data_IF_968373329996
#
_entry.id   IF_968373329996
#
_cell.length_a   1.000
_cell.length_b   1.000
_cell.length_c   1.000
_cell.angle_alpha   90.00
_cell.angle_beta   90.00
_cell.angle_gamma   90.00
#
_symmetry.space_group_name_H-M   'P 1'
#
loop_
_entity.id
_entity.type
_entity.pdbx_description
1 polymer ?
#
# COMPACT_ATOMS: atom_id res chain seq x y z
N UNK A 1 -11.23 28.81 -28.18
CA UNK A 1 -9.77 28.56 -28.81
C UNK A 1 -9.04 27.18 -28.91
N UNK A 2 -9.64 26.55 -30.24
CA UNK A 2 -9.32 25.07 -29.96
C UNK A 2 -8.35 24.31 -29.40
N UNK A 3 -8.76 22.98 -28.43
CA UNK A 3 -7.27 21.83 -28.63
C UNK A 3 -6.92 21.56 -29.36
N UNK A 4 -5.49 22.55 -30.10
CA UNK A 4 -4.73 21.82 -31.51
C UNK A 4 -3.59 21.41 -30.77
N UNK A 5 -3.69 20.02 -30.93
CA UNK A 5 -2.05 19.33 -31.38
C UNK A 5 -1.09 19.27 -30.45
N UNK A 6 -1.28 19.07 -29.52
CA UNK A 6 0.01 19.03 -28.53
C UNK A 6 0.51 17.45 -29.04
N UNK A 7 1.17 17.73 -29.62
CA UNK A 7 2.22 16.42 -30.33
C UNK A 7 3.66 15.85 -29.25
N UNK A 8 3.45 15.51 -28.41
CA UNK A 8 4.57 15.29 -27.31
C UNK A 8 5.24 13.85 -27.99
N UNK A 9 6.50 14.15 -28.41
CA UNK A 9 7.02 13.37 -29.22
C UNK A 9 7.24 11.62 -29.47
N UNK A 10 6.59 11.62 -31.08
CA UNK A 10 6.32 10.30 -31.42
C UNK A 10 5.52 9.44 -31.24
N UNK A 11 4.80 9.47 -29.97
CA UNK A 11 3.61 8.77 -29.80
C UNK A 11 2.59 9.44 -30.23
N UNK A 12 1.24 8.85 -30.70
CA UNK A 12 -0.02 9.10 -31.09
C UNK A 12 -0.56 9.94 -30.22
N UNK A 13 -1.71 10.43 -30.92
CA UNK A 13 -3.06 11.05 -30.23
C UNK A 13 -3.35 10.61 -28.60
N UNK A 14 -3.06 11.28 -27.39
CA UNK A 14 -3.72 10.15 -26.49
C UNK A 14 -5.07 9.71 -26.54
N UNK A 15 -5.26 8.78 -25.72
CA UNK A 15 -6.82 7.80 -26.06
C UNK A 15 -7.88 8.85 -25.41
N UNK A 16 -8.95 8.64 -26.54
CA UNK A 16 -10.02 10.07 -26.07
C UNK A 16 -10.63 9.26 -24.58
N UNK A 17 -11.21 7.97 -24.34
CA UNK A 17 -11.40 7.50 -23.18
C UNK A 17 -10.39 6.43 -22.84
N UNK A 18 -10.32 6.20 -21.26
CA UNK A 18 -9.70 5.24 -20.32
C UNK A 18 -10.54 4.76 -19.58
N UNK A 19 -10.60 3.45 -19.45
CA UNK A 19 -11.36 2.87 -18.35
C UNK A 19 -10.32 2.17 -17.23
N UNK A 20 -10.55 2.60 -16.01
CA UNK A 20 -10.12 2.38 -15.02
C UNK A 20 -10.35 1.39 -14.66
N UNK A 21 -9.65 0.17 -14.35
CA UNK A 21 -10.30 -1.17 -13.30
C UNK A 21 -9.36 -0.86 -12.09
N UNK A 22 -10.52 -1.63 -11.07
CA UNK A 22 -10.62 -1.34 -9.74
C UNK A 22 -11.59 -2.54 -9.00
N UNK A 23 -11.23 -2.26 -7.37
CA UNK A 23 -11.67 -3.71 -6.62
C UNK A 23 -13.01 -2.54 -6.26
N UNK A 24 -14.09 -3.81 -5.51
CA UNK A 24 -15.54 -3.15 -4.99
C UNK A 24 -15.50 -2.45 -3.67
N UNK A 25 -14.32 -2.72 -2.91
CA UNK A 25 -14.26 -2.21 -1.59
C UNK A 25 -14.11 -0.47 -2.11
N UNK A 26 -14.61 0.20 -0.80
CA UNK A 26 -14.99 1.48 -0.55
C UNK A 26 -13.07 2.58 -0.78
N UNK A 27 -12.74 1.60 0.06
CA UNK A 27 -11.00 2.36 -0.35
C UNK A 27 -10.58 1.87 -1.19
N UNK A 28 -10.88 1.32 -2.10
CA UNK A 28 -10.17 0.92 -3.62
C UNK A 28 -11.02 2.06 -4.59
N UNK A 29 -12.23 2.03 -4.43
CA UNK A 29 -13.23 2.66 -4.91
C UNK A 29 -12.71 4.53 -4.73
N UNK A 30 -12.65 5.12 -3.73
CA UNK A 30 -12.09 6.59 -3.28
C UNK A 30 -10.60 6.20 -3.90
N UNK A 31 -9.45 5.43 -4.00
CA UNK A 31 -8.47 5.52 -4.86
C UNK A 31 -8.35 5.91 -6.07
N UNK A 32 -9.18 4.78 -6.68
CA UNK A 32 -9.59 4.94 -8.09
C UNK A 32 -10.11 6.62 -8.28
N UNK A 33 -10.97 7.02 -7.49
CA UNK A 33 -11.53 8.25 -7.84
C UNK A 33 -10.21 9.45 -7.87
N UNK A 34 -9.37 9.26 -6.75
CA UNK A 34 -8.23 10.12 -6.36
C UNK A 34 -7.53 10.12 -7.98
N UNK A 35 -7.18 9.13 -8.47
CA UNK A 35 -6.30 8.59 -9.96
C UNK A 35 -7.19 9.38 -10.96
N UNK A 36 -8.42 9.54 -10.83
CA UNK A 36 -9.36 9.75 -12.10
C UNK A 36 -9.76 11.29 -11.50
N UNK A 37 -9.54 12.32 -10.57
CA UNK A 37 -9.59 13.33 -10.36
C UNK A 37 -7.79 14.24 -10.95
N UNK A 38 -7.24 13.47 -10.64
CA UNK A 38 -6.00 13.62 -11.42
C UNK A 38 -5.68 13.59 -12.67
N UNK A 39 -5.93 12.87 -13.24
CA UNK A 39 -6.34 12.39 -14.93
C UNK A 39 -6.94 13.63 -15.20
N UNK A 40 -8.08 13.73 -14.83
CA UNK A 40 -9.38 15.30 -15.53
C UNK A 40 -8.74 16.85 -15.42
N UNK A 41 -7.73 16.50 -14.13
CA UNK A 41 -7.02 18.01 -14.18
C UNK A 41 -6.00 17.97 -14.94
N UNK A 42 -5.34 17.27 -15.45
CA UNK A 42 -4.33 17.11 -16.77
C UNK A 42 -4.74 16.95 -18.43
N UNK A 43 -6.28 16.24 -18.10
CA UNK A 43 -6.85 15.67 -19.64
C UNK A 43 -8.59 16.50 -19.32
N UNK A 44 -8.75 17.46 -19.60
CA UNK A 44 -9.83 18.07 -19.11
C UNK A 44 -10.83 17.28 -20.49
N UNK A 45 -10.75 17.13 -21.30
CA UNK A 45 -11.10 16.62 -22.71
C UNK A 45 -11.44 14.88 -22.15
N UNK A 46 -10.63 14.03 -21.75
CA UNK A 46 -10.68 12.92 -21.46
C UNK A 46 -11.68 12.38 -20.69
N UNK A 47 -12.78 10.86 -21.38
CA UNK A 47 -13.31 10.58 -21.09
C UNK A 47 -13.03 9.21 -20.02
N UNK A 48 -13.53 9.41 -18.53
CA UNK A 48 -12.84 8.28 -17.57
C UNK A 48 -13.96 7.67 -17.04
N UNK A 49 -13.89 6.47 -17.55
CA UNK A 49 -15.18 5.17 -17.01
C UNK A 49 -14.24 4.59 -15.75
N UNK A 50 -15.01 4.10 -15.07
CA UNK A 50 -14.50 2.78 -13.98
C UNK A 50 -15.39 1.62 -13.80
N UNK A 51 -14.38 0.59 -14.20
CA UNK A 51 -14.78 -0.71 -14.11
C UNK A 51 -14.50 -1.35 -12.57
N UNK A 52 -15.49 -1.79 -11.99
CA UNK A 52 -15.40 -2.60 -10.98
C UNK A 52 -15.07 -4.16 -11.29
N UNK A 53 -13.66 -4.64 -10.61
CA UNK A 53 -13.75 -5.83 -10.62
C UNK A 53 -13.71 -6.81 -9.98
N UNK A 54 -14.55 -7.69 -9.58
CA UNK A 54 -14.56 -8.60 -7.87
C UNK A 54 -13.25 -9.81 -8.72
N UNK A 55 -12.25 -9.41 -6.99
CA UNK A 55 -11.78 -10.60 -7.03
C UNK A 55 -11.83 -11.34 -5.80
N UNK A 56 -10.88 -12.65 -6.05
CA UNK A 56 -11.14 -13.76 -4.97
C UNK A 56 -11.11 -13.23 -3.88
N UNK A 57 -9.97 -12.64 -3.26
CA UNK A 57 -9.93 -11.38 -1.57
C UNK A 57 -11.30 -10.91 -1.40
N UNK A 58 -12.19 -10.43 -2.58
CA UNK A 58 -13.26 -9.82 -1.98
C UNK A 58 -14.68 -10.53 -1.55
N UNK A 59 -14.64 -11.88 -1.80
CA UNK A 59 -15.55 -13.19 -2.18
C UNK A 59 -15.03 -13.47 -0.68
N UNK A 60 -13.94 -13.36 0.13
CA UNK A 60 -13.74 -14.28 1.45
C UNK A 60 -13.41 -15.78 1.24
N UNK A 61 -12.86 -16.25 0.52
CA UNK A 61 -13.04 -17.42 -0.17
C UNK A 61 -10.99 -17.86 -0.19
N UNK A 62 -11.19 -18.64 0.92
CA UNK A 62 -9.70 -19.14 1.19
C UNK A 62 -8.79 -19.24 -0.18
N UNK A 63 -7.60 -18.93 0.12
CA UNK A 63 -6.87 -19.91 -1.23
C UNK A 63 -6.92 -21.31 -0.90
N UNK A 64 -7.02 -21.98 -2.53
CA UNK A 64 -7.09 -23.35 -2.42
C UNK A 64 -5.96 -24.04 -1.94
N UNK A 65 -4.93 -23.36 -2.34
CA UNK A 65 -3.54 -23.93 -1.94
C UNK A 65 -2.88 -22.95 -1.19
N UNK A 66 -2.96 -23.57 0.61
CA UNK A 66 -1.94 -23.10 1.53
C UNK A 66 -0.58 -23.01 1.50
N UNK A 67 -0.32 -23.12 0.96
CA UNK A 67 1.35 -23.22 0.67
C UNK A 67 1.58 -22.24 -1.06
N UNK A 68 0.59 -21.67 -1.65
CA UNK A 68 0.71 -20.12 -2.37
C UNK A 68 1.40 -19.36 -1.89
N UNK A 69 0.81 -18.76 -1.03
CA UNK A 69 0.69 -17.45 0.16
C UNK A 69 -0.54 -16.99 -0.59
N UNK A 70 -0.83 -15.49 -0.12
CA UNK A 70 -1.53 -14.84 -0.23
C UNK A 70 -1.00 -14.07 -2.24
N UNK A 71 -0.84 -14.37 -2.80
CA UNK A 71 0.11 -13.90 -4.09
C UNK A 71 -1.09 -13.37 -5.22
N UNK A 72 -1.36 -12.31 -5.36
CA UNK A 72 -2.27 -12.41 -6.38
C UNK A 72 -3.89 -12.09 -6.06
N UNK A 73 -4.00 -12.44 -4.76
CA UNK A 73 -5.50 -12.64 -4.15
C UNK A 73 -6.34 -11.52 -4.39
N UNK A 74 -5.72 -10.55 -4.43
CA UNK A 74 -6.11 -8.76 -4.62
C UNK A 74 -6.04 -8.65 -6.29
N UNK A 75 -5.46 -9.19 -6.73
CA UNK A 75 -4.53 -8.13 -7.93
C UNK A 75 -4.91 -9.42 -9.06
N UNK A 76 -5.18 -10.55 -8.88
CA UNK A 76 -4.99 -11.67 -10.21
C UNK A 76 -5.99 -10.96 -11.26
N UNK A 77 -7.59 -11.04 -10.87
CA UNK A 77 -8.37 -10.70 -11.70
C UNK A 77 -8.53 -9.35 -12.31
N UNK A 78 -7.74 -8.36 -11.73
CA UNK A 78 -7.42 -7.14 -12.70
C UNK A 78 -6.24 -7.25 -13.26
N UNK A 79 -5.13 -7.86 -12.77
CA UNK A 79 -4.42 -7.97 -14.07
C UNK A 79 -4.81 -9.16 -15.19
N UNK A 80 -5.64 -9.93 -15.03
CA UNK A 80 -6.47 -10.27 -16.39
C UNK A 80 -6.93 -9.46 -17.61
N UNK A 81 -7.93 -8.47 -16.38
CA UNK A 81 -8.47 -8.14 -17.40
C UNK A 81 -8.00 -6.65 -18.18
N UNK A 82 -6.76 -6.15 -17.10
CA UNK A 82 -5.46 -5.45 -17.91
C UNK A 82 -5.23 -6.06 -18.94
N UNK A 83 -4.94 -6.87 -19.09
CA UNK A 83 -3.98 -8.01 -19.81
C UNK A 83 -5.13 -8.28 -21.15
N UNK A 84 -6.33 -8.98 -20.71
CA UNK A 84 -7.11 -8.63 -21.91
C UNK A 84 -8.05 -7.27 -22.35
N UNK A 85 -7.34 -6.39 -22.10
CA UNK A 85 -7.53 -5.08 -22.75
C UNK A 85 -8.83 -4.68 -22.42
N UNK A 86 -9.58 -5.38 -21.47
CA UNK A 86 -11.27 -4.79 -20.77
C UNK A 86 -10.83 -3.28 -19.71
N UNK A 87 -9.92 -3.05 -19.49
CA UNK A 87 -9.42 -2.21 -18.98
C UNK A 87 -8.40 -1.29 -18.90
N UNK A 88 -7.67 -0.17 -19.56
CA UNK A 88 -6.49 0.60 -19.93
C UNK A 88 -5.42 0.92 -18.60
N UNK A 89 -5.74 0.81 -17.31
CA UNK A 89 -5.28 0.42 -16.35
C UNK A 89 -5.93 0.41 -15.25
N UNK A 90 -4.77 -0.09 -13.79
CA UNK A 90 -5.60 -0.64 -12.99
C UNK A 90 -4.93 0.20 -11.56
N UNK A 91 -5.84 0.38 -10.72
CA UNK A 91 -5.39 1.35 -9.73
C UNK A 91 -5.80 0.07 -8.38
N UNK A 92 -4.58 0.26 -7.60
CA UNK A 92 -3.54 -0.59 -6.50
C UNK A 92 -3.50 0.34 -5.38
N UNK A 93 -3.51 -0.54 -3.82
CA UNK A 93 -2.75 0.12 -2.96
C UNK A 93 -1.36 -1.08 -3.50
N UNK A 94 -0.31 0.04 -3.25
CA UNK A 94 1.31 -0.33 -3.70
C UNK A 94 1.39 -1.31 -3.06
N UNK A 95 1.02 -1.77 -1.71
CA UNK A 95 1.60 -2.73 -0.58
C UNK A 95 0.85 -4.00 -1.01
N UNK A 96 -0.40 -4.33 -1.71
CA UNK A 96 -0.73 -5.41 -1.79
C UNK A 96 -0.42 -5.80 -3.25
N UNK A 97 0.21 -4.78 -4.08
CA UNK A 97 0.72 -5.53 -4.95
C UNK A 97 1.97 -6.22 -4.93
N UNK A 98 2.22 -8.02 -5.56
CA UNK A 98 3.02 -8.58 -5.42
C UNK A 98 4.32 -7.99 -5.68
N UNK A 99 5.76 -8.25 -4.79
CA UNK A 99 7.07 -8.15 -5.05
C UNK A 99 7.44 -7.85 -6.49
N UNK A 100 6.85 -9.10 -7.23
CA UNK A 100 6.98 -9.28 -8.82
C UNK A 100 5.40 -8.94 -9.44
N UNK A 101 5.88 -8.08 -10.66
CA UNK A 101 4.70 -7.95 -11.12
C UNK A 101 4.40 -8.78 -12.13
N UNK A 102 3.20 -9.06 -12.55
CA UNK A 102 2.23 -10.35 -13.68
C UNK A 102 3.48 -9.48 -14.77
N UNK A 103 3.81 -10.59 -15.93
CA UNK A 103 4.59 -10.09 -16.92
C UNK A 103 3.48 -10.12 -18.10
N UNK A 104 3.65 -9.07 -18.41
CA UNK A 104 3.32 -7.85 -19.64
C UNK A 104 2.53 -6.43 -18.90
N UNK A 105 3.13 -6.53 -17.66
CA UNK A 105 2.50 -4.91 -17.09
C UNK A 105 3.31 -4.63 -16.25
N UNK A 106 2.94 -3.36 -16.28
CA UNK A 106 4.31 -2.46 -15.48
C UNK A 106 3.69 -1.01 -14.58
N UNK A 107 4.19 -0.56 -13.43
CA UNK A 107 3.43 0.49 -12.84
C UNK A 107 4.28 1.62 -13.55
N UNK A 108 3.29 2.40 -14.38
CA UNK A 108 3.47 3.24 -15.34
C UNK A 108 3.66 4.85 -14.17
N UNK A 109 2.86 4.72 -13.00
CA UNK A 109 2.41 6.22 -12.63
C UNK A 109 2.20 5.81 -10.62
N UNK A 110 2.86 6.45 -10.06
CA UNK A 110 1.63 6.81 -8.69
C UNK A 110 1.60 8.34 -7.99
N UNK A 111 0.81 8.27 -7.52
CA UNK A 111 0.12 9.65 -7.02
C UNK A 111 1.35 9.99 -5.84
N UNK A 112 0.90 11.13 -5.34
CA UNK A 112 1.93 11.78 -4.19
C UNK A 112 1.66 10.47 -2.53
N UNK A 113 2.53 10.31 -2.15
CA UNK A 113 2.47 9.43 -1.18
C UNK A 113 1.47 10.36 0.16
N UNK A 114 0.70 9.45 0.81
CA UNK A 114 -0.03 9.06 2.33
C UNK A 114 0.85 8.95 3.18
N UNK A 115 0.40 9.83 4.15
CA UNK A 115 0.67 9.41 5.38
C UNK A 115 0.75 7.78 5.41
N UNK A 116 2.51 7.13 5.64
CA UNK A 116 3.24 5.91 6.15
C UNK A 116 2.63 5.17 7.34
N UNK A 117 2.29 5.63 8.59
CA UNK A 117 2.36 5.30 9.79
C UNK A 117 1.06 4.63 9.91
N UNK A 118 1.13 3.39 10.89
CA UNK A 118 0.34 2.58 11.35
C UNK A 118 -0.31 3.21 12.66
N UNK A 119 -1.59 3.05 12.70
CA UNK A 119 -2.42 3.46 13.55
C UNK A 119 -2.62 2.72 14.73
N UNK A 120 -2.44 2.56 16.21
CA UNK A 120 -3.63 2.04 17.22
C UNK A 120 -4.78 3.04 17.53
N UNK A 121 -5.74 1.90 17.10
CA UNK A 121 -7.60 2.60 16.83
C UNK A 121 -7.93 1.71 18.43
N UNK A 122 -8.48 2.63 19.15
CA UNK A 122 -9.32 1.72 20.24
C UNK A 122 -10.47 2.58 20.43
N UNK A 123 -11.58 2.17 21.11
CA UNK A 123 -12.78 2.90 21.53
C UNK A 123 -12.68 3.63 22.60
N UNK A 124 -11.53 3.45 23.66
CA UNK A 124 -10.69 4.86 24.23
C UNK A 124 -9.67 5.08 23.98
N UNK A 125 -8.85 6.46 24.23
CA UNK A 125 -7.77 6.51 24.55
C UNK A 125 -7.09 5.87 25.49
N UNK A 126 -5.92 5.40 24.35
CA UNK A 126 -4.56 4.37 24.85
C UNK A 126 -3.62 4.75 23.59
N UNK A 127 -2.17 4.40 24.92
CA UNK A 127 -0.89 4.24 23.53
C UNK A 127 -0.54 2.50 23.74
N UNK A 128 0.69 1.91 22.85
CA UNK A 128 1.07 0.55 23.18
C UNK A 128 1.15 0.55 24.42
N UNK A 129 1.65 1.07 25.32
CA UNK A 129 2.14 0.70 26.89
C UNK A 129 0.95 1.17 28.05
N UNK A 130 -0.08 1.94 27.92
CA UNK A 130 -1.04 1.96 28.78
C UNK A 130 -2.54 0.69 28.30
N UNK A 131 -1.96 -0.37 27.35
CA UNK A 131 -3.24 -1.36 27.10
C UNK A 131 -2.29 -2.86 28.21
N UNK A 132 -3.55 -3.40 29.45
CA UNK A 132 -3.27 -3.80 29.79
C UNK A 132 -1.69 -5.55 29.77
N UNK A 133 -1.14 -5.78 30.72
CA UNK A 133 -1.07 -7.43 30.78
C UNK A 133 -2.01 -8.46 30.37
N UNK A 134 -1.56 -9.18 29.20
CA UNK A 134 -2.55 -9.60 28.20
C UNK A 134 -3.12 -9.64 27.32
N UNK A 135 -3.90 -7.76 27.38
CA UNK A 135 -4.70 -7.11 26.47
C UNK A 135 -4.78 -7.63 24.68
N UNK A 136 -5.85 -7.80 24.58
CA UNK A 136 -5.94 -8.06 22.93
C UNK A 136 -5.52 -7.07 22.44
N UNK A 137 -5.11 -7.06 20.89
CA UNK A 137 -5.20 -6.12 19.65
C UNK A 137 -5.35 -7.15 18.62
N UNK A 138 -6.07 -6.37 17.95
CA UNK A 138 -6.23 -7.54 16.58
C UNK A 138 -5.07 -6.94 15.27
N UNK A 139 -4.94 -7.70 14.47
CA UNK A 139 -4.32 -7.44 13.27
C UNK A 139 -4.03 -8.60 11.98
N UNK A 140 -4.74 -8.88 11.20
CA UNK A 140 -4.05 -9.71 10.31
C UNK A 140 -2.84 -9.29 9.77
N UNK A 141 -1.94 -8.39 10.08
CA UNK A 141 -1.31 -8.07 9.09
C UNK A 141 0.70 -8.91 9.79
N UNK A 142 0.94 -9.89 9.24
CA UNK A 142 1.84 -10.87 9.77
C UNK A 142 3.34 -9.76 9.96
N UNK A 143 3.93 -9.14 9.64
CA UNK A 143 4.55 -7.45 10.24
C UNK A 143 4.02 -6.86 11.79
N UNK A 144 2.85 -6.43 11.18
CA UNK A 144 2.60 -6.06 12.81
C UNK A 144 2.27 -6.96 14.12
N UNK A 145 2.04 -8.11 13.64
CA UNK A 145 1.86 -9.20 14.33
C UNK A 145 3.08 -8.84 15.13
N UNK A 146 4.16 -9.14 14.47
CA UNK A 146 5.83 -9.54 14.53
C UNK A 146 6.49 -8.10 15.77
N UNK A 147 6.24 -7.47 15.36
CA UNK A 147 6.41 -5.82 15.82
C UNK A 147 5.64 -5.49 16.96
N UNK A 148 4.28 -5.79 17.08
CA UNK A 148 3.70 -5.65 18.59
C UNK A 148 4.13 -7.09 19.58
N UNK A 149 4.32 -8.53 19.13
CA UNK A 149 4.91 -9.15 20.12
C UNK A 149 6.76 -8.98 19.90
N UNK A 150 7.17 -8.37 19.49
CA UNK A 150 9.04 -7.71 19.89
C UNK A 150 8.44 -6.58 20.84
N UNK A 151 7.40 -5.62 21.13
CA UNK A 151 7.24 -4.42 21.83
C UNK A 151 6.86 -4.96 23.48
N UNK A 152 6.16 -5.80 22.79
CA UNK A 152 4.82 -6.42 24.07
C UNK A 152 4.46 -7.69 23.75
N UNK A 153 5.57 -8.60 24.44
CA UNK A 153 5.50 -10.25 24.08
C UNK A 153 4.23 -10.11 24.97
N UNK A 154 3.57 -9.78 25.69
CA UNK A 154 2.77 -10.15 27.20
C UNK A 154 1.51 -10.24 26.11
N UNK A 155 1.05 -9.41 25.00
CA UNK A 155 -0.15 -8.96 24.35
C UNK A 155 -0.52 -10.32 23.68
N UNK A 156 -2.07 -10.44 23.86
CA UNK A 156 -2.52 -11.95 22.44
C UNK A 156 -2.66 -10.74 22.19
N UNK A 157 -2.22 -11.25 20.34
CA UNK A 157 -2.26 -10.54 19.42
C UNK A 157 -3.54 -11.91 18.32
N UNK A 158 -4.36 -11.81 18.06
CA UNK A 158 -5.90 -11.67 17.22
C UNK A 158 -6.27 -11.53 16.05
N UNK A 159 -6.57 -12.36 15.00
CA UNK A 159 -6.49 -12.41 13.33
C UNK A 159 -7.74 -11.51 13.25
N UNK A 160 -7.41 -10.23 12.16
CA UNK A 160 -8.82 -9.25 11.83
C UNK A 160 -8.61 -9.47 10.47
N UNK A 161 -9.79 -9.87 10.07
CA UNK A 161 -9.81 -9.80 8.32
C UNK A 161 -11.29 -8.67 8.36
N UNK A 162 -11.03 -8.21 6.64
CA UNK A 162 -12.17 -7.71 6.04
C UNK A 162 -11.78 -6.00 5.85
N UNK A 163 -12.41 -5.30 5.40
CA UNK A 163 -11.83 -3.76 4.70
C UNK A 163 -12.32 -2.87 5.95
N UNK A 164 -11.69 -2.26 5.92
CA UNK A 164 -11.31 -1.10 7.04
C UNK A 164 -13.23 -0.77 7.77
N UNK A 165 -14.08 -0.27 6.81
CA UNK A 165 -15.08 -0.20 7.94
C UNK A 165 -15.45 -1.58 8.62
N UNK A 166 -15.22 -2.78 7.77
CA UNK A 166 -16.01 -4.31 8.62
C UNK A 166 -14.94 -4.04 9.85
N UNK A 167 -13.52 -3.94 10.00
CA UNK A 167 -12.84 -3.87 10.86
C UNK A 167 -13.19 -2.61 12.06
N UNK A 168 -13.38 -1.69 11.57
CA UNK A 168 -13.56 -0.86 13.13
C UNK A 168 -15.28 -1.27 13.51
N UNK A 169 -16.39 -1.78 12.77
CA UNK A 169 -17.63 -2.49 13.17
C UNK A 169 -17.31 -3.55 14.20
N UNK A 170 -15.85 -4.46 13.50
CA UNK A 170 -15.86 -5.40 14.59
C UNK A 170 -15.30 -4.91 16.08
N UNK A 171 -14.15 -3.87 16.20
CA UNK A 171 -13.50 -3.34 17.23
C UNK A 171 -14.74 -3.15 18.20
N UNK A 172 -16.06 -2.09 17.46
CA UNK A 172 -17.07 -1.14 18.15
C UNK A 172 -17.88 -2.57 18.63
N UNK A 173 -17.45 -4.00 18.39
CA UNK A 173 -18.58 -5.18 19.03
C UNK A 173 -17.79 -6.06 19.82
N UNK A 174 -16.40 -5.92 19.90
CA UNK A 174 -15.50 -6.67 20.57
C UNK A 174 -15.18 -6.42 21.69
N UNK A 175 -14.02 -7.30 22.37
CA UNK A 175 -13.78 -6.91 23.91
C UNK A 175 -11.86 -6.68 23.63
N UNK A 176 -11.83 -6.29 22.52
CA UNK A 176 -10.58 -6.48 21.75
C UNK A 176 -10.35 -5.23 21.97
N UNK A 177 -9.02 -4.41 22.92
CA UNK A 177 -8.36 -2.93 23.55
C UNK A 177 -8.26 -2.43 22.28
N UNK A 178 -7.67 -2.34 21.49
CA UNK A 178 -7.61 -1.97 19.84
C UNK A 178 -7.13 -2.42 18.42
N UNK A 179 -7.19 -2.18 17.43
CA UNK A 179 -6.90 -3.10 16.22
C UNK A 179 -5.85 -1.69 15.91
N UNK A 180 -5.01 -2.57 14.70
CA UNK A 180 -3.99 -1.72 14.12
C UNK A 180 -4.23 -1.75 12.69
N UNK A 181 -4.37 -0.23 11.98
CA UNK A 181 -5.09 0.37 10.89
C UNK A 181 -3.62 1.53 10.25
N UNK A 182 -3.87 1.04 8.91
CA UNK A 182 -2.67 2.31 8.08
C UNK A 182 -3.51 4.17 7.98
N UNK A 183 -2.94 5.07 8.65
CA UNK A 183 -3.62 6.27 8.45
C UNK A 183 -3.83 6.44 7.19
N UNK A 184 -3.27 6.35 6.32
CA UNK A 184 -3.33 6.39 4.78
C UNK A 184 -5.13 5.48 4.27
N UNK A 185 -5.98 4.75 4.78
CA UNK A 185 -6.60 3.83 4.54
C UNK A 185 -7.39 4.69 5.37
N UNK A 186 -7.44 5.13 6.33
CA UNK A 186 -8.74 6.09 7.45
C UNK A 186 -8.81 7.66 6.52
N UNK A 187 -7.94 7.93 6.37
CA UNK A 187 -7.87 9.35 5.66
C UNK A 187 -8.11 9.38 4.27
N UNK A 188 -8.51 8.37 3.54
CA UNK A 188 -8.46 8.44 2.23
C UNK A 188 -10.39 8.21 2.49
N UNK A 189 -10.76 7.39 3.37
CA UNK A 189 -11.88 7.09 3.87
C UNK A 189 -12.90 8.11 4.33
N UNK A 190 -11.87 9.13 4.59
CA UNK A 190 -12.92 10.46 5.22
C UNK A 190 -12.87 10.19 6.50
N UNK A 191 -12.43 9.20 7.17
CA UNK A 191 -12.96 8.48 9.06
C UNK A 191 -12.02 9.37 9.64
N UNK A 192 -10.68 10.16 9.37
CA UNK A 192 -10.19 11.03 10.50
C UNK A 192 -10.94 12.69 10.46
N UNK A 193 -11.81 12.55 11.43
CA UNK A 193 -11.80 14.03 12.01
C UNK A 193 -11.02 14.69 12.41
N UNK A 194 -10.29 14.33 13.16
CA UNK A 194 -8.38 14.99 13.86
C UNK A 194 -8.00 14.26 13.79
N UNK A 195 -6.09 14.85 14.67
CA UNK A 195 -5.18 14.02 14.30
C UNK A 195 -5.59 13.01 14.94
N UNK A 196 -6.12 13.00 16.33
CA UNK A 196 -5.89 11.39 16.94
C UNK A 196 -7.48 10.74 17.24
N UNK A 197 -8.46 10.96 16.09
CA UNK A 197 -9.79 10.97 16.49
C UNK A 197 -10.50 9.99 14.99
N UNK A 198 -11.07 8.96 15.34
CA UNK A 198 -11.73 8.78 13.86
C UNK A 198 -13.05 8.06 14.34
N UNK A 199 -14.26 8.45 13.08
CA UNK A 199 -15.70 8.29 13.49
C UNK A 199 -16.08 7.37 12.20
N UNK A 200 -16.99 6.88 12.51
CA UNK A 200 -17.43 5.71 11.70
C UNK A 200 -18.75 5.13 12.06
N UNK A 201 -19.62 5.46 11.48
CA UNK A 201 -21.23 4.33 11.86
C UNK A 201 -21.66 4.89 13.00
N UNK A 202 -21.33 5.88 13.91
CA UNK A 202 -21.84 6.66 14.70
C UNK A 202 -21.09 6.56 15.99
N UNK A 203 -19.80 5.76 15.87
CA UNK A 203 -19.09 5.30 16.71
C UNK A 203 -17.64 6.44 17.09
N UNK A 204 -17.22 6.93 18.01
CA UNK A 204 -16.07 7.28 17.67
C UNK A 204 -15.31 6.25 18.47
N UNK A 205 -13.73 6.86 17.80
CA UNK A 205 -12.43 5.88 18.36
C UNK A 205 -11.21 6.93 18.52
N UNK A 206 -10.69 6.60 19.47
CA UNK A 206 -9.44 7.04 19.18
C UNK A 206 -8.02 6.20 18.24
N UNK A 207 -7.73 7.30 17.74
CA UNK A 207 -6.25 7.02 17.04
C UNK A 207 -4.99 7.33 17.38
N UNK A 208 -3.93 6.60 17.62
CA UNK A 208 -2.77 6.95 18.06
C UNK A 208 -1.56 6.48 17.47
N UNK A 209 -0.49 6.89 16.56
CA UNK A 209 0.33 6.51 15.96
C UNK A 209 1.35 6.03 16.97
N UNK A 210 1.73 4.67 15.85
CA UNK A 210 2.70 4.01 16.73
C UNK A 210 3.89 4.59 15.98
N UNK A 211 5.28 4.36 16.87
CA UNK A 211 6.41 4.92 16.67
C UNK A 211 7.26 4.19 15.50
N UNK A 212 7.38 4.94 14.02
CA UNK A 212 8.12 4.34 13.11
C UNK A 212 9.23 3.60 13.43
N UNK A 213 10.15 3.77 14.45
CA UNK A 213 11.01 3.25 14.82
C UNK A 213 11.02 1.75 15.29
N UNK A 214 9.92 1.66 15.85
CA UNK A 214 9.55 0.29 15.92
C UNK A 214 8.74 -0.90 14.82
N UNK A 215 7.66 0.32 14.60
CA UNK A 215 6.81 -0.29 13.38
C UNK A 215 6.44 0.51 12.15
N UNK A 216 7.98 0.00 11.62
CA UNK A 216 8.48 0.16 9.99
C UNK A 216 7.17 -0.20 8.89
N UNK A 217 6.90 0.79 8.18
CA UNK A 217 5.14 0.31 7.50
C UNK A 217 6.02 -0.35 6.96
N UNK A 218 4.66 -1.38 5.93
CA UNK A 218 4.83 -2.21 4.88
C UNK A 218 5.79 -1.85 3.41
N UNK A 219 6.48 -2.39 2.97
CA UNK A 219 7.10 -1.58 1.16
C UNK A 219 5.25 -0.87 0.62
N UNK A 220 5.62 -0.01 0.31
CA UNK A 220 4.43 0.26 -0.77
C UNK A 220 3.30 1.14 0.03
N UNK A 221 3.23 1.26 1.60
CA UNK A 221 2.40 1.89 2.16
C UNK A 221 1.97 3.16 2.27
N UNK A 222 0.79 3.67 1.76
CA UNK A 222 0.57 4.66 1.69
C UNK A 222 0.63 5.40 -0.18
N UNK A 223 0.93 4.66 -0.74
CA UNK A 223 1.04 4.93 -2.19
C UNK A 223 0.05 4.07 -2.96
N UNK A 224 -0.57 4.64 -4.08
CA UNK A 224 -1.34 4.67 -5.05
C UNK A 224 -0.66 4.33 -6.32
N UNK A 225 -1.20 2.82 -6.82
CA UNK A 225 0.16 2.50 -7.86
C UNK A 225 -0.96 2.61 -9.02
N UNK A 226 -0.48 2.95 -10.80
CA UNK A 226 -1.32 2.88 -11.85
C UNK A 226 -0.30 1.82 -12.37
N UNK A 227 -0.93 0.73 -12.54
CA UNK A 227 -0.40 -0.42 -13.37
C UNK A 227 -1.24 -0.47 -14.81
N UNK A 228 -0.19 -0.48 -15.65
CA UNK A 228 -0.63 -0.72 -17.01
C UNK A 228 0.22 -1.92 -18.10
N UNK A 229 -0.54 -2.01 -19.02
CA UNK A 229 0.27 -2.98 -19.82
C UNK A 229 1.35 -2.88 -20.37
N UNK A 230 2.46 -3.27 -20.18
CA UNK A 230 3.67 -2.70 -20.73
C UNK A 230 4.03 -2.64 -22.28
N UNK A 231 4.62 -1.30 -22.48
CA UNK A 231 4.55 -0.68 -23.64
C UNK A 231 3.04 -0.42 -24.44
N UNK A 232 2.24 0.08 -23.49
CA UNK A 232 1.08 1.08 -24.01
C UNK A 232 1.44 2.52 -24.08
N UNK A 233 2.44 2.77 -24.71
CA UNK A 233 2.68 3.84 -24.57
C UNK A 233 1.69 5.30 -24.83
N UNK A 234 0.16 4.91 -25.26
CA UNK A 234 -0.96 5.66 -25.48
C UNK A 234 -1.17 6.44 -23.73
N UNK A 235 -1.35 4.92 -23.32
CA UNK A 235 -1.94 5.43 -22.02
C UNK A 235 -0.56 5.66 -21.05
N UNK A 236 0.26 5.16 -21.25
CA UNK A 236 1.57 5.78 -19.81
C UNK A 236 1.41 7.59 -20.07
N UNK A 237 1.63 7.91 -21.65
CA UNK A 237 1.86 9.18 -22.03
C UNK A 237 0.55 9.62 -20.90
N UNK A 238 -0.76 9.42 -20.89
CA UNK A 238 -1.77 10.00 -20.11
C UNK A 238 -1.61 9.97 -18.37
N UNK A 239 -0.92 9.03 -17.79
CA UNK A 239 -0.87 8.71 -16.84
C UNK A 239 0.47 9.40 -16.05
N UNK A 240 1.38 9.79 -17.19
CA UNK A 240 3.20 10.39 -16.53
C UNK A 240 2.61 11.18 -15.48
N UNK A 241 1.65 12.38 -16.31
CA UNK A 241 1.41 13.70 -15.63
C UNK A 241 0.40 13.97 -14.49
N UNK A 242 0.65 12.57 -13.93
CA UNK A 242 0.49 12.53 -12.45
C UNK A 242 0.99 11.84 -11.34
N UNK A 243 1.96 10.90 -12.44
CA UNK A 243 3.26 10.64 -11.56
C UNK A 243 4.01 11.25 -10.53
N UNK A 244 4.20 10.99 -9.35
CA UNK A 244 4.84 11.58 -8.15
C UNK A 244 6.38 11.06 -8.35
N UNK A 245 7.22 11.65 -9.28
CA UNK A 245 8.56 11.37 -9.06
C UNK A 245 9.26 10.45 -7.58
N UNK A 246 9.42 11.25 -6.36
CA UNK A 246 10.13 11.01 -5.32
C UNK A 246 9.17 9.71 -4.78
N UNK A 247 8.31 9.37 -4.91
CA UNK A 247 7.01 8.45 -4.39
C UNK A 247 7.52 7.12 -5.21
N UNK A 248 7.59 7.45 -6.65
CA UNK A 248 8.13 6.21 -7.61
C UNK A 248 9.57 5.64 -7.50
N UNK A 249 10.53 6.94 -7.19
CA UNK A 249 11.89 6.09 -6.72
C UNK A 249 11.63 5.49 -4.97
N UNK A 250 10.98 6.06 -4.52
CA UNK A 250 10.78 5.31 -2.64
C UNK A 250 10.37 3.90 -3.26
N UNK A 251 9.33 3.75 -3.59
CA UNK A 251 8.46 2.98 -4.42
C UNK A 251 9.50 1.75 -4.62
N UNK A 252 10.36 2.35 -5.64
CA UNK A 252 11.33 1.19 -6.68
C UNK A 252 12.45 0.71 -5.11
N UNK A 253 12.50 1.26 -4.73
CA UNK A 253 13.66 0.94 -3.03
C UNK A 253 13.03 0.09 -2.84
N UNK A 254 11.96 0.30 -2.14
CA UNK A 254 11.49 -0.93 -1.43
C UNK A 254 10.72 -1.90 -1.96
N UNK A 255 10.56 -1.78 -3.06
CA UNK A 255 10.43 -3.49 -4.09
C UNK A 255 11.64 -3.61 -4.38
N UNK A 256 12.21 -3.34 -4.80
CA UNK A 256 13.60 -3.52 -4.60
C UNK A 256 14.40 -4.50 -3.59
N UNK A 257 14.39 -3.73 -2.54
CA UNK A 257 14.63 -4.75 -1.14
C UNK A 257 13.70 -5.67 -0.69
N UNK A 258 12.21 -6.03 -1.21
CA UNK A 258 11.12 -6.93 -1.06
C UNK A 258 11.89 -7.74 -1.97
N UNK A 259 11.91 -7.74 -3.13
CA UNK A 259 12.21 -8.69 -4.02
C UNK A 259 13.42 -9.59 -3.82
N UNK A 260 14.73 -9.19 -3.55
CA UNK A 260 15.64 -9.13 -2.94
C UNK A 260 15.70 -10.53 -1.59
N UNK A 261 14.40 -10.37 -0.60
CA UNK A 261 14.04 -11.20 0.30
C UNK A 261 13.34 -12.44 0.06
N UNK A 262 13.27 -12.17 -1.38
CA UNK A 262 12.17 -13.27 -1.95
C UNK A 262 11.13 -13.27 -0.99
N UNK A 263 10.71 -12.14 -1.02
CA UNK A 263 9.50 -11.15 0.28
C UNK A 263 8.26 -11.45 -0.37
N UNK A 264 7.25 -12.49 -0.44
CA UNK A 264 5.85 -12.48 -0.62
C UNK A 264 5.38 -11.67 0.89
N UNK A 265 3.86 -11.15 0.50
CA UNK A 265 3.28 -10.53 1.64
C UNK A 265 2.72 -11.22 2.95
N UNK A 266 3.37 -12.69 3.23
CA UNK A 266 3.63 -13.21 4.28
C UNK A 266 4.63 -13.47 5.16
N UNK A 267 5.59 -12.35 4.30
CA UNK A 267 7.18 -11.99 5.61
C UNK A 267 6.83 -10.55 6.37
N UNK A 268 7.16 -11.23 7.77
CA UNK A 268 7.41 -9.64 8.66
C UNK A 268 8.39 -8.98 8.34
N UNK A 269 8.06 -8.03 7.36
CA UNK A 269 9.46 -7.07 6.64
C UNK A 269 8.94 -6.23 6.53
N UNK A 270 9.47 -4.82 7.77
CA UNK A 270 9.07 -3.70 7.23
C UNK A 270 9.88 -2.95 6.98
N UNK A 271 9.67 -1.80 5.27
CA UNK A 271 10.68 -1.07 4.71
C UNK A 271 9.89 0.20 4.37
N UNK A 272 10.68 1.41 4.46
CA UNK A 272 10.78 2.88 4.44
C UNK A 272 11.83 3.60 3.49
N UNK A 273 11.64 3.92 2.51
CA UNK A 273 12.31 4.78 1.44
C UNK A 273 11.77 6.19 1.59
N UNK A 274 12.49 7.08 1.97
CA UNK A 274 12.56 8.63 2.37
C UNK A 274 13.27 9.26 1.39
N UNK A 275 12.85 10.41 0.66
CA UNK A 275 13.92 10.77 0.03
C UNK A 275 14.04 12.40 0.25
N UNK A 276 14.76 13.43 0.86
CA UNK A 276 15.22 14.36 1.03
C UNK A 276 16.24 15.08 0.65
N UNK A 277 15.75 15.94 -0.49
CA UNK A 277 16.52 16.72 -1.74
C UNK A 277 16.75 15.82 -2.89
N UNK A 278 18.18 15.77 -2.67
CA UNK A 278 19.03 14.49 -3.49
C UNK A 278 19.28 13.08 -3.07
N UNK A 279 18.90 13.33 -1.95
CA UNK A 279 19.21 12.02 -1.28
C UNK A 279 18.10 10.92 -0.30
N UNK A 280 18.29 9.96 -0.64
CA UNK A 280 17.30 8.80 -0.48
C UNK A 280 17.47 8.13 1.04
N UNK A 281 16.87 7.58 1.89
CA UNK A 281 17.55 6.79 3.30
C UNK A 281 16.31 5.63 2.79
N UNK A 282 16.86 4.65 3.31
CA UNK A 282 15.75 3.42 3.21
C UNK A 282 16.25 2.56 4.60
N UNK A 283 15.45 2.62 5.49
CA UNK A 283 15.14 1.43 6.68
C UNK A 283 13.98 0.16 6.05
N UNK A 284 15.11 -1.01 6.91
CA UNK A 284 14.65 -2.16 6.59
C UNK A 284 14.83 -3.07 8.10
N UNK A 285 13.16 -3.79 8.13
CA UNK A 285 13.12 -4.56 9.10
C UNK A 285 12.93 -5.77 8.87
N UNK A 286 13.63 -6.57 9.31
CA UNK A 286 13.36 -8.10 9.00
C UNK A 286 13.04 -9.03 9.84
N UNK A 287 12.02 -9.67 10.02
CA UNK A 287 11.94 -10.45 11.35
C UNK A 287 12.01 -11.93 10.93
N UNK A 288 12.56 -12.91 11.35
CA UNK A 288 12.85 -14.34 11.20
C UNK A 288 12.06 -15.21 12.23
N UNK A 289 11.54 -16.54 11.30
CA UNK A 289 10.70 -17.58 12.08
C UNK A 289 11.65 -17.72 13.46
N UNK A 290 10.81 -17.41 14.64
CA UNK A 290 11.09 -17.70 15.73
C UNK A 290 11.80 -16.72 16.65
N UNK A 291 12.44 -15.94 15.88
CA UNK A 291 13.25 -14.35 16.61
C UNK A 291 12.11 -13.49 17.30
N UNK A 292 13.33 -13.45 18.21
CA UNK A 292 12.27 -11.95 19.18
C UNK A 292 12.77 -10.46 19.30
N UNK A 293 13.43 -9.92 18.14
CA UNK A 293 13.73 -9.14 17.85
C UNK A 293 14.11 -9.30 16.06
N UNK A 294 13.57 -8.13 15.29
CA UNK A 294 14.12 -7.98 13.89
C UNK A 294 16.10 -8.18 13.36
N UNK A 295 16.09 -8.07 12.57
CA UNK A 295 17.54 -7.51 11.98
C UNK A 295 17.16 -6.25 11.20
N UNK A 296 17.63 -5.23 11.86
CA UNK A 296 17.40 -3.72 11.09
C UNK A 296 18.66 -3.21 10.81
N UNK A 297 18.54 -2.43 9.38
CA UNK A 297 19.05 -1.55 8.67
C UNK A 297 19.11 -0.55 8.14
N UNK A 298 19.68 0.74 8.57
CA UNK A 298 19.38 1.76 7.23
C UNK A 298 20.44 1.74 6.53
N UNK A 299 20.19 2.71 5.42
CA UNK A 299 21.18 2.88 3.99
C UNK A 299 20.97 4.41 3.79
N UNK A 300 22.01 5.60 3.24
CA UNK A 300 22.00 6.53 2.71
C UNK A 300 22.89 6.88 1.72
N UNK A 301 22.35 7.15 -0.03
CA UNK A 301 22.95 7.50 -0.94
C UNK A 301 21.80 8.67 -1.83
N UNK A 302 22.18 8.41 -2.81
CA UNK A 302 21.94 9.50 -4.16
C UNK A 302 20.35 8.92 -4.44
N UNK A 303 19.50 9.61 -4.36
CA UNK A 303 18.37 8.87 -4.30
C UNK A 303 18.00 8.42 -6.26
N UNK A 304 18.94 9.05 -7.07
CA UNK A 304 18.60 8.36 -8.90
C UNK A 304 19.65 6.46 -8.22
N UNK A 305 19.77 5.98 -7.19
CA UNK A 305 20.76 4.97 -7.15
C UNK A 305 19.62 3.94 -6.49
N UNK A 306 18.53 4.48 -6.51
CA UNK A 306 17.63 3.50 -5.66
C UNK A 306 17.40 2.11 -5.41
N UNK A 307 17.85 1.35 -6.68
CA UNK A 307 17.81 -0.03 -6.63
C UNK A 307 19.10 -0.27 -6.07
N UNK A 308 20.35 0.30 -6.55
CA UNK A 308 21.83 -0.20 -5.36
C UNK A 308 21.68 -0.59 -4.11
N UNK A 309 21.22 0.95 -3.37
CA UNK A 309 21.02 1.52 -2.12
C UNK A 309 19.94 -0.39 -1.53
N UNK A 310 18.79 -0.06 -2.13
CA UNK A 310 17.88 -1.67 -1.93
C UNK A 310 18.90 -2.67 -1.69
N UNK A 311 19.85 -3.19 -2.75
CA UNK A 311 20.72 -4.37 -2.44
C UNK A 311 21.66 -3.92 -1.65
N UNK A 312 21.99 -2.82 -0.81
CA UNK A 312 23.14 -2.57 0.01
C UNK A 312 22.37 -3.11 0.69
N UNK A 313 21.46 -2.37 1.27
CA UNK A 313 20.51 -2.31 2.59
C UNK A 313 20.17 -4.37 2.37
N UNK A 314 19.80 -4.54 1.99
CA UNK A 314 19.75 -6.24 1.47
C UNK A 314 20.95 -7.05 1.94
N UNK A 315 22.39 -6.91 1.62
CA UNK A 315 23.40 -7.24 2.16
C UNK A 315 24.08 -7.03 3.86
N UNK A 316 23.48 -5.45 3.68
CA UNK A 316 23.88 -5.28 5.18
C UNK A 316 22.97 -5.81 6.43
N UNK A 317 21.72 -6.43 5.89
CA UNK A 317 20.16 -7.11 7.06
C UNK A 317 20.98 -8.41 7.10
N UNK A 318 21.51 -8.99 6.08
CA UNK A 318 21.78 -10.34 5.80
C UNK A 318 23.32 -10.72 6.41
N UNK A 319 24.00 -9.88 6.39
CA UNK A 319 25.59 -10.19 7.29
C UNK A 319 26.41 -10.61 5.94
N UNK A 320 26.50 -9.81 4.89
CA UNK A 320 27.07 -9.43 3.90
C UNK A 320 28.24 -8.53 4.14
#
# INVERSE_FOLDING_TARGET
MSAENISIGGHGPPPRKIVLGTRGSELARAQTTAVANGLRAHWPGLTIETKIIRTSGDEGKKPVDLHAGRKGLFTAEIERALLAGDVDLAVHSAKDLPSELTAGTEIAAVLPRAPVDDVLVAMTPCDLQSIPMNGIIATGSVRRKHQLHWKRPDLEIVDLRGNVPTRLSKLAKSEWHAIVLARAGLERLGFVEQKDRVAFAGNEFSATLLPQEVFLPAGGQGVIAVQIRSGDDRVKVVVDLINDFDTRLCLRAERGFLRLLHGDCNQPVGVLATIKGTMMKILGQVFDLGATAPREGAIEGPSADAESLAAELFRKINGG
#
